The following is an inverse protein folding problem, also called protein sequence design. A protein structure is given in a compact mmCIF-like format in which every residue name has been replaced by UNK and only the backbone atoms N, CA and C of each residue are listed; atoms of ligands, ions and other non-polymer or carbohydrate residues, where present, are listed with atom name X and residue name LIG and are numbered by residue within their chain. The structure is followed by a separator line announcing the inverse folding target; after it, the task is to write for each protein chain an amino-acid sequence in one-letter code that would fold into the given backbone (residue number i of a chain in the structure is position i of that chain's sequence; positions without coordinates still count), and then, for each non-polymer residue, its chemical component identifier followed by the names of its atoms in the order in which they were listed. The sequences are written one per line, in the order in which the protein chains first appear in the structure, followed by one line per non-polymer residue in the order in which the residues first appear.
data_IF_430972338207
#
_entry.id   IF_430972338207
#
_cell.length_a   1.000
_cell.length_b   1.000
_cell.length_c   1.000
_cell.angle_alpha   90.00
_cell.angle_beta   90.00
_cell.angle_gamma   90.00
#
_symmetry.space_group_name_H-M   'P 1'
#
loop_
_entity.id
_entity.type
_entity.pdbx_description
1 polymer ?
#
# COMPACT_ATOMS: atom_id res chain seq x y z
N UNK A 1 -46.55 -8.02 -35.81
CA UNK A 1 -48.03 -8.52 -36.18
C UNK A 1 -48.83 -7.55 -37.41
N UNK A 2 -49.35 -7.91 -38.57
CA UNK A 2 -50.32 -7.10 -39.08
C UNK A 2 -51.28 -7.55 -39.17
N UNK A 3 -52.51 -6.51 -39.22
CA UNK A 3 -53.88 -6.60 -39.01
C UNK A 3 -54.30 -7.88 -40.36
N UNK A 4 -55.46 -8.26 -40.03
CA UNK A 4 -56.36 -9.22 -41.04
C UNK A 4 -57.34 -8.04 -42.01
N UNK A 5 -57.15 -8.51 -42.92
CA UNK A 5 -58.08 -7.77 -43.68
C UNK A 5 -59.03 -8.79 -45.05
N UNK A 6 -60.20 -8.81 -45.07
CA UNK A 6 -61.07 -7.63 -44.30
C UNK A 6 -61.40 -8.17 -42.99
N UNK A 7 -61.90 -7.28 -42.09
CA UNK A 7 -62.57 -6.67 -40.91
C UNK A 7 -64.37 -6.87 -41.38
N UNK A 8 -64.91 -8.17 -40.92
CA UNK A 8 -66.46 -8.11 -40.44
C UNK A 8 -67.18 -7.08 -39.89
N UNK A 9 -68.51 -6.83 -40.17
CA UNK A 9 -69.05 -5.83 -39.73
C UNK A 9 -69.53 -6.45 -37.62
N UNK A 10 -68.91 -5.73 -37.20
CA UNK A 10 -68.94 -5.80 -35.84
C UNK A 10 -67.65 -7.29 -35.12
N UNK A 11 -67.03 -7.15 -36.28
CA UNK A 11 -66.01 -7.94 -35.66
C UNK A 11 -64.73 -6.93 -35.45
N UNK A 12 -63.30 -7.57 -35.22
CA UNK A 12 -61.91 -7.29 -34.70
C UNK A 12 -60.52 -7.28 -35.39
N UNK A 13 -59.90 -7.10 -35.44
CA UNK A 13 -58.33 -7.27 -35.68
C UNK A 13 -57.62 -6.47 -34.82
N UNK A 14 -56.21 -7.02 -34.79
CA UNK A 14 -55.02 -6.51 -33.96
C UNK A 14 -53.97 -6.66 -35.18
N UNK A 15 -52.79 -5.11 -34.72
CA UNK A 15 -51.65 -5.40 -34.93
C UNK A 15 -50.76 -5.19 -33.72
N UNK A 16 -49.45 -4.99 -33.94
CA UNK A 16 -48.26 -5.10 -32.90
C UNK A 16 -47.58 -3.95 -32.84
N UNK A 17 -47.25 -2.77 -32.43
CA UNK A 17 -46.27 -1.98 -32.58
C UNK A 17 -45.00 -2.36 -31.29
N UNK A 18 -44.45 -2.27 -31.83
CA UNK A 18 -42.64 -2.27 -30.98
C UNK A 18 -41.96 -1.13 -31.00
N UNK A 19 -42.05 -1.07 -30.04
CA UNK A 19 -40.48 0.46 -29.47
C UNK A 19 -39.23 0.01 -29.56
N UNK A 20 -38.60 0.71 -30.44
CA UNK A 20 -37.05 0.62 -30.56
C UNK A 20 -36.21 1.77 -30.71
N UNK A 21 -36.15 2.16 -29.52
CA UNK A 21 -35.41 3.45 -29.66
C UNK A 21 -33.70 3.68 -29.89
N UNK A 22 -33.46 4.20 -30.88
CA UNK A 22 -32.12 4.77 -31.50
C UNK A 22 -31.42 5.51 -31.09
N UNK A 23 -32.06 5.84 -29.70
CA UNK A 23 -31.23 7.32 -28.97
C UNK A 23 -32.32 7.74 -27.86
N UNK A 24 -31.78 8.24 -26.90
CA UNK A 24 -32.42 8.89 -26.16
C UNK A 24 -33.69 10.00 -26.50
N UNK A 25 -34.11 10.34 -25.03
CA UNK A 25 -35.24 11.42 -24.89
C UNK A 25 -36.82 10.83 -25.67
N UNK A 26 -37.78 11.86 -25.54
CA UNK A 26 -39.15 11.44 -26.63
C UNK A 26 -38.55 11.48 -27.80
N UNK A 27 -39.49 10.24 -28.16
CA UNK A 27 -39.89 9.53 -29.55
C UNK A 27 -41.13 9.62 -30.09
N UNK A 28 -41.57 10.30 -31.04
CA UNK A 28 -42.56 10.03 -31.34
C UNK A 28 -43.13 10.06 -33.37
N UNK A 29 -43.73 9.42 -33.23
CA UNK A 29 -44.50 8.69 -34.46
C UNK A 29 -45.74 8.77 -34.86
N UNK A 30 -46.20 8.57 -35.92
CA UNK A 30 -47.94 8.94 -36.70
C UNK A 30 -48.24 7.22 -37.48
N UNK A 31 -48.73 6.95 -36.68
CA UNK A 31 -49.43 5.20 -36.78
C UNK A 31 -50.61 5.99 -38.08
N UNK A 32 -50.31 5.38 -39.70
CA UNK A 32 -51.89 5.74 -39.66
C UNK A 32 -52.19 4.21 -41.02
N UNK A 33 -53.33 4.03 -40.52
CA UNK A 33 -53.95 2.95 -41.66
C UNK A 33 -54.96 3.20 -42.91
N UNK A 34 -54.48 2.87 -43.62
CA UNK A 34 -55.78 2.73 -44.80
C UNK A 34 -56.81 1.97 -44.90
N UNK A 35 -57.88 2.46 -44.86
CA UNK A 35 -58.98 1.34 -44.89
C UNK A 35 -59.54 2.34 -45.77
N UNK A 36 -61.16 1.20 -45.67
CA UNK A 36 -62.21 1.81 -47.05
C UNK A 36 -63.45 2.51 -46.12
N UNK A 37 -63.36 3.25 -45.06
CA UNK A 37 -64.32 4.14 -44.87
C UNK A 37 -64.42 5.71 -45.08
N UNK A 38 -65.02 6.22 -45.41
CA UNK A 38 -65.51 7.46 -46.46
C UNK A 38 -65.15 8.45 -45.62
N UNK A 39 -64.78 8.62 -44.63
CA UNK A 39 -64.87 10.01 -43.81
C UNK A 39 -63.78 9.68 -43.25
N UNK A 40 -63.08 8.36 -42.68
CA UNK A 40 -61.84 8.46 -41.75
C UNK A 40 -60.97 7.76 -42.68
N UNK A 41 -60.32 7.78 -43.96
CA UNK A 41 -59.22 7.42 -44.44
C UNK A 41 -58.40 7.93 -45.08
N UNK A 42 -56.82 8.04 -44.40
CA UNK A 42 -56.48 7.26 -43.58
C UNK A 42 -57.04 7.47 -42.27
N UNK A 43 -56.84 6.27 -41.13
CA UNK A 43 -57.36 6.85 -39.53
C UNK A 43 -56.08 6.52 -38.73
N UNK A 44 -55.71 7.91 -38.39
CA UNK A 44 -54.16 8.28 -37.94
C UNK A 44 -54.14 8.48 -36.36
N UNK A 45 -52.98 7.97 -35.48
CA UNK A 45 -53.32 8.95 -34.03
C UNK A 45 -51.59 8.56 -33.82
N UNK A 46 -51.44 9.38 -32.77
CA UNK A 46 -49.83 9.50 -32.80
C UNK A 46 -49.11 8.70 -31.65
N UNK A 47 -48.31 8.11 -31.83
CA UNK A 47 -47.25 6.68 -30.92
C UNK A 47 -46.34 8.29 -30.02
N UNK A 48 -45.93 7.93 -29.11
CA UNK A 48 -44.75 8.13 -28.29
C UNK A 48 -44.30 7.14 -27.83
N UNK A 49 -43.31 7.13 -27.50
CA UNK A 49 -41.62 6.22 -25.92
C UNK A 49 -40.96 7.39 -25.62
N UNK A 50 -39.95 6.94 -24.87
CA UNK A 50 -39.00 7.46 -24.34
C UNK A 50 -37.64 6.30 -24.63
N UNK A 51 -37.29 7.14 -25.50
CA UNK A 51 -35.50 6.00 -24.83
C UNK A 51 -34.80 6.57 -23.95
N UNK A 52 -34.27 5.16 -23.04
CA UNK A 52 -33.29 5.58 -21.91
C UNK A 52 -32.04 5.56 -22.70
N UNK A 53 -31.08 5.84 -21.85
CA UNK A 53 -30.01 5.72 -21.66
C UNK A 53 -29.53 5.19 -20.33
N UNK A 54 -28.42 4.29 -20.26
CA UNK A 54 -27.70 4.00 -18.74
C UNK A 54 -26.12 4.14 -18.62
N UNK A 55 -25.75 4.59 -18.09
CA UNK A 55 -24.47 4.60 -17.79
C UNK A 55 -23.86 3.31 -17.60
N UNK A 56 -22.93 3.07 -17.61
CA UNK A 56 -22.29 1.25 -17.13
C UNK A 56 -20.58 1.31 -17.24
N UNK A 57 -19.85 1.31 -15.69
CA UNK A 57 -18.86 1.76 -15.14
C UNK A 57 -18.39 0.42 -15.07
N UNK A 58 -16.89 0.48 -15.63
CA UNK A 58 -16.12 -0.32 -15.67
C UNK A 58 -14.54 -0.02 -15.29
N UNK A 59 -13.69 -0.06 -14.40
CA UNK A 59 -12.69 0.18 -13.40
C UNK A 59 -11.81 -0.64 -14.35
N UNK A 60 -10.25 -0.65 -14.68
CA UNK A 60 -9.69 -0.86 -14.94
C UNK A 60 -7.94 -0.67 -14.42
N UNK A 61 -7.29 -1.33 -13.79
CA UNK A 61 -6.02 -1.19 -13.34
C UNK A 61 -5.21 -2.33 -14.75
N UNK A 62 -3.72 -1.83 -15.14
CA UNK A 62 -3.21 -2.19 -16.00
C UNK A 62 -3.57 -2.65 -17.24
N UNK A 63 -5.03 -2.14 -17.78
CA UNK A 63 -5.71 -2.66 -18.71
C UNK A 63 -6.53 -4.06 -18.68
N UNK A 64 -6.56 -4.35 -17.13
CA UNK A 64 -7.27 -5.29 -16.93
C UNK A 64 -8.20 -4.42 -15.99
N UNK A 65 -9.74 -4.98 -16.36
CA UNK A 65 -11.13 -4.96 -15.66
C UNK A 65 -11.08 -5.47 -13.88
N UNK A 66 -11.26 -4.73 -13.29
CA UNK A 66 -11.59 -5.05 -11.75
C UNK A 66 -13.20 -5.28 -11.32
N UNK A 67 -13.23 -6.24 -10.93
CA UNK A 67 -15.06 -6.47 -11.03
C UNK A 67 -15.56 -5.75 -9.96
N UNK A 68 -16.73 -5.08 -9.62
CA UNK A 68 -17.04 -4.75 -8.46
C UNK A 68 -17.10 -5.46 -7.48
N UNK A 69 -17.25 -5.19 -6.24
CA UNK A 69 -16.90 -6.33 -5.17
C UNK A 69 -15.91 -7.34 -5.20
N UNK A 70 -14.31 -7.24 -5.88
CA UNK A 70 -13.21 -8.18 -5.94
C UNK A 70 -12.56 -7.64 -4.79
N UNK A 71 -12.08 -8.37 -3.75
CA UNK A 71 -11.41 -8.56 -2.49
C UNK A 71 -10.04 -9.67 -2.92
N UNK A 72 -9.89 -9.76 -3.95
CA UNK A 72 -8.51 -10.67 -3.69
C UNK A 72 -7.48 -9.60 -4.56
N UNK A 73 -6.89 -9.13 -4.57
CA UNK A 73 -5.85 -7.66 -4.84
C UNK A 73 -4.90 -8.76 -5.52
N UNK A 74 -4.30 -7.90 -6.55
CA UNK A 74 -3.41 -9.03 -7.81
C UNK A 74 -2.38 -7.93 -8.21
N UNK A 75 -1.06 -8.37 -8.23
CA UNK A 75 -0.44 -7.34 -9.01
C UNK A 75 -0.46 -6.89 -11.10
N UNK A 76 -1.30 -8.02 -11.39
CA UNK A 76 -1.12 -7.94 -12.86
C UNK A 76 -1.89 -6.61 -12.72
N UNK A 77 -3.55 -6.36 -12.50
CA UNK A 77 -4.10 -5.51 -11.89
C UNK A 77 -4.26 -4.16 -11.49
N UNK A 78 -2.73 -4.22 -10.72
CA UNK A 78 -2.14 -3.05 -9.75
C UNK A 78 -2.96 -2.80 -8.75
N UNK A 79 -3.95 -3.93 -8.09
CA UNK A 79 -4.26 -3.58 -7.01
C UNK A 79 -3.71 -3.56 -5.78
N UNK A 80 -2.93 -4.93 -5.61
CA UNK A 80 -1.64 -5.13 -5.41
C UNK A 80 -0.87 -4.15 -5.52
N UNK A 81 0.11 -3.31 -4.71
CA UNK A 81 0.96 -2.26 -4.18
C UNK A 81 2.04 -3.16 -4.19
N UNK A 82 2.66 -4.32 -4.01
CA UNK A 82 3.78 -4.68 -3.30
C UNK A 82 4.16 -4.26 -2.25
N UNK A 83 5.24 -4.26 -2.09
CA UNK A 83 6.33 -3.70 -0.79
C UNK A 83 7.08 -2.78 -0.71
N UNK A 84 7.08 -2.08 0.30
CA UNK A 84 7.72 -0.66 0.10
C UNK A 84 7.87 -0.61 1.79
N UNK A 85 9.13 0.25 1.66
CA UNK A 85 9.86 1.08 3.44
C UNK A 85 8.77 1.72 3.84
N UNK A 86 8.27 1.14 5.34
CA UNK A 86 7.19 1.94 5.83
C UNK A 86 8.40 3.64 5.89
N UNK A 87 10.13 3.79 6.31
CA UNK A 87 10.69 5.18 6.68
C UNK A 87 10.88 5.56 5.12
N UNK A 88 9.48 6.56 4.75
CA UNK A 88 9.63 7.73 2.96
C UNK A 88 9.45 6.36 2.03
N UNK A 89 9.23 5.35 2.14
CA UNK A 89 8.75 4.92 0.77
C UNK A 89 7.14 4.23 0.25
N UNK A 90 7.56 4.88 -1.16
CA UNK A 90 5.87 5.31 -1.73
C UNK A 90 5.82 4.14 -2.54
N UNK A 91 4.48 3.87 -3.16
CA UNK A 91 4.40 2.93 -4.37
C UNK A 91 3.04 3.75 -5.23
N UNK A 92 2.95 4.13 -6.25
CA UNK A 92 1.96 4.64 -6.56
C UNK A 92 1.06 4.03 -8.10
N UNK A 93 -0.08 3.70 -7.99
CA UNK A 93 -0.85 3.11 -8.88
C UNK A 93 -1.82 4.08 -9.37
N UNK A 94 -2.29 3.89 -11.34
CA UNK A 94 -3.04 4.42 -11.66
C UNK A 94 -3.93 3.40 -11.97
N UNK A 95 -5.65 4.00 -12.15
CA UNK A 95 -6.78 3.12 -12.20
C UNK A 95 -7.28 4.18 -13.26
N UNK A 96 -8.04 2.92 -14.41
CA UNK A 96 -8.81 3.89 -15.23
C UNK A 96 -10.41 3.77 -15.22
N UNK A 97 -11.49 4.21 -15.29
CA UNK A 97 -12.65 4.21 -15.28
C UNK A 97 -13.13 4.08 -16.44
N UNK A 98 -13.39 3.71 -17.22
CA UNK A 98 -14.21 3.98 -18.73
C UNK A 98 -15.98 4.13 -18.55
N UNK A 99 -16.96 4.10 -19.40
CA UNK A 99 -18.16 4.43 -19.12
C UNK A 99 -18.38 3.38 -20.29
N UNK A 100 -18.57 2.60 -20.70
CA UNK A 100 -18.88 1.32 -21.63
C UNK A 100 -20.54 1.57 -21.78
N UNK A 101 -21.07 2.07 -20.96
CA UNK A 101 -22.68 2.87 -21.39
C UNK A 101 -23.03 3.67 -22.93
N UNK A 102 -24.21 3.79 -22.81
CA UNK A 102 -24.93 4.97 -24.12
C UNK A 102 -25.18 6.44 -22.93
N UNK A 103 -25.45 6.31 -21.96
CA UNK A 103 -25.40 7.48 -20.98
C UNK A 103 -24.30 8.22 -20.65
N UNK A 104 -24.13 9.59 -20.23
CA UNK A 104 -23.18 9.93 -19.15
C UNK A 104 -23.12 9.30 -17.92
N UNK A 105 -21.75 8.91 -17.72
CA UNK A 105 -21.48 8.47 -16.15
C UNK A 105 -21.43 9.51 -15.35
N UNK A 106 -22.14 9.62 -13.92
CA UNK A 106 -21.67 10.72 -13.23
C UNK A 106 -21.00 9.82 -11.97
N UNK A 107 -19.92 10.39 -11.37
CA UNK A 107 -19.46 10.42 -10.22
C UNK A 107 -19.68 11.27 -9.28
N UNK A 108 -20.88 10.37 -8.42
CA UNK A 108 -21.39 11.70 -6.92
C UNK A 108 -21.00 11.75 -6.34
N UNK A 109 -20.13 11.29 -5.93
CA UNK A 109 -19.46 11.51 -5.03
C UNK A 109 -18.54 12.95 -4.68
N UNK A 110 -18.48 13.79 -3.45
CA UNK A 110 -18.21 14.89 -2.81
C UNK A 110 -16.46 14.93 -3.20
N UNK A 111 -15.61 13.45 -2.88
CA UNK A 111 -14.98 13.20 -3.51
C UNK A 111 -15.44 11.92 -4.14
N UNK A 112 -14.55 11.65 -5.50
CA UNK A 112 -15.02 10.74 -6.35
C UNK A 112 -14.66 9.68 -6.11
N UNK A 113 -13.67 9.15 -5.59
CA UNK A 113 -12.66 8.27 -5.13
C UNK A 113 -12.53 8.25 -3.55
N UNK A 114 -13.09 7.26 -3.12
CA UNK A 114 -13.17 7.66 -1.30
C UNK A 114 -12.03 6.25 -1.18
N UNK A 115 -11.62 6.08 0.01
CA UNK A 115 -10.55 5.26 0.58
C UNK A 115 -11.37 4.47 1.67
N UNK A 116 -11.90 3.45 2.04
CA UNK A 116 -12.22 3.25 3.43
C UNK A 116 -11.43 1.19 3.24
N UNK A 117 -11.83 1.03 4.84
CA UNK A 117 -10.83 -0.28 5.30
C UNK A 117 -10.42 -0.42 6.07
N UNK A 118 -9.38 -1.06 6.59
CA UNK A 118 -8.86 -2.01 7.95
C UNK A 118 -7.42 -0.84 7.75
N UNK A 119 -6.89 -0.73 6.92
CA UNK A 119 -6.05 0.38 6.88
C UNK A 119 -5.54 1.94 5.73
N UNK A 120 -6.62 2.68 5.83
CA UNK A 120 -7.33 3.44 5.12
C UNK A 120 -6.32 4.64 4.69
N UNK A 121 -5.50 5.01 6.26
CA UNK A 121 -4.48 5.69 6.52
C UNK A 121 -3.28 5.50 5.42
N UNK A 122 -3.12 4.50 4.93
CA UNK A 122 -1.80 4.13 4.56
C UNK A 122 -1.85 4.23 3.11
N UNK A 123 -2.90 4.97 2.51
CA UNK A 123 -3.32 4.17 0.74
C UNK A 123 -3.87 5.86 0.52
N UNK A 124 -3.52 7.13 0.07
CA UNK A 124 -4.33 7.88 -0.23
C UNK A 124 -4.82 8.35 -1.74
N UNK A 125 -5.99 9.22 -2.10
CA UNK A 125 -6.20 9.65 -3.88
C UNK A 125 -5.11 10.56 -4.50
N UNK A 126 -4.04 10.29 -5.04
CA UNK A 126 -3.58 12.05 -5.29
C UNK A 126 -4.10 12.41 -6.37
N UNK A 127 -4.71 11.87 -7.73
CA UNK A 127 -5.41 12.52 -8.80
C UNK A 127 -6.90 12.04 -8.67
N UNK A 128 -7.78 12.88 -8.38
CA UNK A 128 -9.23 12.41 -8.28
C UNK A 128 -9.67 12.21 -9.87
N UNK A 129 -10.47 11.90 -10.80
CA UNK A 129 -10.89 11.19 -11.95
C UNK A 129 -12.14 12.58 -12.08
N UNK A 130 -12.03 12.91 -13.26
CA UNK A 130 -13.22 13.90 -13.75
C UNK A 130 -14.59 13.42 -13.90
N UNK A 131 -15.66 13.89 -14.29
CA UNK A 131 -16.71 13.28 -14.06
C UNK A 131 -17.78 14.69 -14.52
N UNK A 132 -18.32 14.42 -15.88
CA UNK A 132 -19.12 13.39 -16.39
C UNK A 132 -18.12 12.55 -17.08
N UNK A 133 -18.56 11.75 -17.48
CA UNK A 133 -17.21 10.62 -18.49
C UNK A 133 -18.71 10.28 -19.48
N UNK A 134 -18.41 10.48 -20.78
CA UNK A 134 -19.41 10.40 -21.98
C UNK A 134 -19.48 9.20 -22.15
N UNK A 135 -20.12 8.62 -22.73
CA UNK A 135 -20.52 7.50 -23.36
C UNK A 135 -18.98 7.00 -24.58
N UNK A 136 -18.49 5.73 -24.26
CA UNK A 136 -17.09 4.87 -24.69
C UNK A 136 -16.14 5.64 -24.13
N UNK A 137 -15.95 7.18 -23.32
CA UNK A 137 -15.29 7.99 -22.90
C UNK A 137 -14.45 7.45 -21.40
N UNK A 138 -13.50 7.98 -21.11
CA UNK A 138 -12.40 7.22 -19.74
C UNK A 138 -11.83 8.55 -18.83
N UNK A 139 -11.66 8.45 -17.74
CA UNK A 139 -10.99 9.22 -17.10
C UNK A 139 -10.35 8.23 -16.08
N UNK A 140 -9.26 8.96 -15.30
CA UNK A 140 -7.94 7.86 -14.63
C UNK A 140 -8.35 8.87 -12.77
N UNK A 141 -7.85 8.15 -12.29
CA UNK A 141 -7.23 8.47 -10.47
C UNK A 141 -6.07 8.04 -10.49
N UNK A 142 -5.43 8.42 -9.22
CA UNK A 142 -4.06 7.55 -8.84
C UNK A 142 -4.23 7.55 -7.40
N UNK A 143 -3.99 6.37 -6.64
CA UNK A 143 -4.08 5.81 -5.54
C UNK A 143 -2.08 6.11 -5.23
N UNK A 144 -1.65 6.23 -3.81
CA UNK A 144 -0.13 6.45 -3.17
C UNK A 144 -0.43 5.58 -2.34
N UNK A 145 0.51 4.17 -2.21
CA UNK A 145 0.08 3.44 -0.74
C UNK A 145 1.71 4.10 0.08
N UNK A 146 1.62 4.04 1.21
CA UNK A 146 2.50 4.70 1.63
C UNK A 146 2.68 4.57 3.24
N UNK A 147 2.96 3.17 3.43
CA UNK A 147 2.61 2.22 4.37
C UNK A 147 3.04 2.86 6.04
N UNK A 148 2.39 3.35 7.17
CA UNK A 148 2.92 3.75 8.37
C UNK A 148 3.10 2.46 9.58
N UNK A 149 2.89 1.54 9.24
CA UNK A 149 3.57 -0.05 9.99
C UNK A 149 3.87 -0.88 9.24
N UNK A 150 4.82 -1.75 9.32
CA UNK A 150 4.76 -3.06 8.92
C UNK A 150 4.29 -3.85 8.63
N UNK A 151 4.14 -5.38 7.83
CA UNK A 151 3.57 -6.38 7.81
C UNK A 151 2.33 -5.74 6.26
N UNK A 152 1.29 -6.41 6.09
CA UNK A 152 0.77 -6.50 5.21
C UNK A 152 -0.88 -5.13 5.65
N UNK A 153 -0.91 -4.49 5.06
CA UNK A 153 -2.04 -2.96 4.79
C UNK A 153 -3.18 -3.33 3.97
N UNK A 154 -4.39 -3.12 3.87
CA UNK A 154 -5.46 -3.13 2.97
C UNK A 154 -6.23 -2.24 3.22
N UNK A 155 -7.07 -2.25 2.32
CA UNK A 155 -8.01 -1.32 2.24
C UNK A 155 -9.17 -1.25 1.07
N UNK A 156 -10.02 -0.37 1.08
CA UNK A 156 -11.09 -0.53 -0.18
C UNK A 156 -11.34 0.85 -0.56
N UNK A 157 -10.86 0.83 -2.46
CA UNK A 157 -11.66 1.81 -2.65
C UNK A 157 -13.24 1.68 -2.92
N UNK A 158 -13.59 2.70 -3.07
CA UNK A 158 -15.18 2.82 -3.66
C UNK A 158 -15.60 4.15 -4.24
N UNK A 159 -15.99 3.80 -5.54
CA UNK A 159 -16.30 5.43 -6.21
C UNK A 159 -17.95 5.48 -6.18
N UNK A 160 -18.38 5.91 -5.81
CA UNK A 160 -19.68 6.24 -5.49
C UNK A 160 -20.30 7.39 -7.30
N UNK A 161 -21.26 6.66 -8.07
CA UNK A 161 -21.67 6.87 -9.37
C UNK A 161 -23.45 6.78 -9.59
N UNK A 162 -23.75 7.04 -11.04
CA UNK A 162 -24.90 6.72 -11.14
C UNK A 162 -25.62 5.27 -11.75
N UNK A 163 -24.78 4.65 -11.91
CA UNK A 163 -24.94 3.65 -12.51
C UNK A 163 -25.90 2.95 -11.75
N UNK A 164 -26.83 2.17 -12.46
CA UNK A 164 -28.26 1.68 -11.34
C UNK A 164 -27.73 0.46 -10.35
N UNK A 165 -26.78 -0.54 -11.27
CA UNK A 165 -26.48 -2.12 -10.42
C UNK A 165 -25.01 -1.93 -10.33
N UNK A 166 -23.93 -0.87 -10.67
CA UNK A 166 -22.98 -0.85 -10.03
C UNK A 166 -22.98 0.06 -8.77
N UNK A 167 -23.65 1.00 -8.16
CA UNK A 167 -23.43 2.17 -7.49
C UNK A 167 -23.29 1.86 -5.97
N UNK A 168 -22.39 1.79 -5.48
CA UNK A 168 -21.24 2.36 -5.38
C UNK A 168 -20.38 1.19 -5.87
N UNK A 169 -19.40 1.47 -6.81
CA UNK A 169 -18.25 0.49 -7.42
C UNK A 169 -17.22 0.24 -6.46
N UNK A 170 -16.79 -0.88 -6.38
CA UNK A 170 -15.75 -0.96 -4.68
C UNK A 170 -14.96 -2.07 -5.40
N UNK A 171 -13.86 -2.43 -5.01
CA UNK A 171 -13.11 -3.47 -5.02
C UNK A 171 -11.78 -3.06 -3.81
N UNK A 172 -11.28 -4.46 -3.04
CA UNK A 172 -10.09 -4.46 -2.47
C UNK A 172 -8.82 -3.91 -2.98
N UNK A 173 -7.72 -3.35 -2.43
CA UNK A 173 -6.56 -2.89 -2.53
C UNK A 173 -5.34 -3.52 -1.39
N UNK A 174 -4.05 -3.88 -1.45
CA UNK A 174 -3.05 -4.32 -0.58
C UNK A 174 -1.96 -3.52 -1.08
N UNK A 175 -1.27 -3.52 0.45
CA UNK A 175 0.06 -3.52 -0.20
C UNK A 175 1.35 -3.83 1.76
N UNK A 176 2.42 -4.07 1.39
CA UNK A 176 3.14 -4.62 2.23
C UNK A 176 3.92 -3.36 2.67
N UNK A 177 4.35 -3.22 3.73
CA UNK A 177 5.23 -2.07 4.92
C UNK A 177 6.05 -3.03 5.30
N UNK A 178 7.35 -2.50 5.09
CA UNK A 178 9.38 -3.23 5.09
C UNK A 178 8.88 -2.53 6.36
N UNK A 179 9.89 -2.94 7.38
CA UNK A 179 10.35 -2.30 8.67
C UNK A 179 12.03 -2.90 8.84
N UNK A 180 13.45 -2.41 8.98
CA UNK A 180 14.51 -2.49 9.21
C UNK A 180 14.85 -1.71 10.16
N UNK A 181 15.46 -3.18 11.14
CA UNK A 181 15.94 -2.75 11.86
C UNK A 181 17.84 -1.37 11.64
N UNK A 182 18.33 -0.87 12.57
CA UNK A 182 19.61 0.17 12.50
C UNK A 182 20.22 0.22 14.09
N UNK A 183 21.05 -0.20 13.88
CA UNK A 183 21.95 -0.39 14.73
C UNK A 183 22.87 0.66 15.15
N UNK A 184 22.76 1.24 16.27
CA UNK A 184 24.13 2.01 16.40
C UNK A 184 24.61 1.81 17.69
N UNK A 185 25.67 1.83 18.08
CA UNK A 185 26.16 1.45 19.53
C UNK A 185 27.14 2.69 20.09
N UNK A 186 27.30 2.83 21.25
CA UNK A 186 27.78 4.15 21.96
C UNK A 186 28.25 3.79 23.36
N UNK A 187 29.42 4.32 23.44
CA UNK A 187 30.12 4.57 24.51
C UNK A 187 30.12 5.92 24.98
N UNK A 188 30.00 6.59 26.50
CA UNK A 188 29.76 7.41 27.06
C UNK A 188 29.19 8.53 26.03
N UNK A 189 27.62 8.22 25.64
CA UNK A 189 26.86 8.60 24.71
C UNK A 189 27.74 9.17 23.36
N UNK A 190 28.86 8.36 23.41
CA UNK A 190 29.40 8.90 21.81
C UNK A 190 29.31 7.63 21.06
N UNK A 191 28.97 7.78 19.33
CA UNK A 191 28.52 6.24 18.86
C UNK A 191 30.13 6.25 18.52
N UNK A 192 29.97 4.95 18.39
CA UNK A 192 31.05 4.17 17.48
C UNK A 192 30.77 3.74 16.40
N UNK A 193 31.76 4.44 15.02
CA UNK A 193 30.98 3.59 13.89
C UNK A 193 31.63 2.81 13.71
N UNK A 194 31.25 0.95 13.26
CA UNK A 194 31.41 0.35 12.29
C UNK A 194 32.69 -0.02 11.77
N UNK A 195 33.20 -0.93 12.50
CA UNK A 195 34.62 -1.03 11.91
C UNK A 195 35.41 -0.01 12.34
N UNK A 196 35.37 0.74 13.41
CA UNK A 196 36.27 1.77 13.73
C UNK A 196 37.87 1.08 14.80
N UNK A 197 38.27 1.62 14.03
CA UNK A 197 40.04 0.75 14.49
C UNK A 197 40.87 1.62 15.69
N UNK A 198 40.16 2.99 15.50
CA UNK A 198 41.12 4.15 16.43
C UNK A 198 40.38 4.15 18.00
N UNK A 199 40.86 3.69 19.24
CA UNK A 199 39.84 3.32 20.28
C UNK A 199 40.39 4.89 21.39
N UNK A 200 39.44 5.34 21.89
CA UNK A 200 39.33 6.26 22.23
C UNK A 200 38.66 6.61 23.59
N UNK A 201 39.54 7.39 24.55
CA UNK A 201 39.02 7.87 25.98
C UNK A 201 37.79 8.26 26.35
N UNK A 202 37.11 9.08 24.96
CA UNK A 202 35.85 10.03 24.80
C UNK A 202 34.87 9.27 25.02
N UNK A 203 35.34 8.11 23.87
CA UNK A 203 33.69 7.04 23.66
C UNK A 203 33.82 5.90 24.65
N UNK A 204 34.83 5.76 25.46
CA UNK A 204 35.21 4.71 26.37
C UNK A 204 35.76 3.36 25.76
N UNK A 205 36.19 3.55 23.91
CA UNK A 205 36.57 2.29 23.70
C UNK A 205 38.13 2.31 24.34
N UNK A 206 39.01 3.28 24.62
CA UNK A 206 40.05 3.24 25.38
C UNK A 206 39.98 3.42 27.00
N UNK A 207 39.92 1.68 27.94
CA UNK A 207 40.01 1.89 28.71
C UNK A 207 40.76 2.23 29.85
N UNK A 208 42.20 3.17 29.22
CA UNK A 208 42.86 3.47 30.00
C UNK A 208 44.00 2.64 30.40
N UNK A 209 44.59 3.10 31.51
CA UNK A 209 45.48 2.28 32.63
C UNK A 209 45.13 1.83 33.95
N UNK A 210 45.92 0.58 33.92
CA UNK A 210 45.32 -0.16 35.30
C UNK A 210 46.49 -1.41 35.57
N UNK A 211 46.58 -1.41 36.65
CA UNK A 211 47.85 -2.67 37.49
C UNK A 211 47.49 -3.91 36.88
N UNK A 212 49.22 -4.73 35.69
CA UNK A 212 48.53 -5.92 35.36
C UNK A 212 48.09 -7.00 36.56
N UNK A 213 48.58 -6.37 38.30
CA UNK A 213 48.41 -7.65 38.64
C UNK A 213 47.65 -7.46 39.94
N UNK A 214 45.84 -7.36 38.97
CA UNK A 214 44.66 -7.44 39.54
C UNK A 214 44.09 -6.11 39.68
N UNK A 215 44.72 -5.30 38.71
CA UNK A 215 43.84 -4.01 38.59
C UNK A 215 42.75 -4.24 37.57
N UNK A 216 41.48 -3.72 37.52
CA UNK A 216 40.74 -3.96 36.92
C UNK A 216 39.98 -2.61 36.21
N UNK A 217 39.28 -2.39 35.24
CA UNK A 217 38.55 -1.12 34.34
C UNK A 217 37.51 -1.67 33.66
N UNK A 218 36.46 -1.08 33.99
CA UNK A 218 34.82 -1.24 33.61
C UNK A 218 34.23 -0.21 32.86
N UNK A 219 33.79 -0.32 31.76
CA UNK A 219 33.14 0.32 30.67
C UNK A 219 31.56 -0.14 30.43
N UNK A 220 30.66 0.30 30.29
CA UNK A 220 29.29 0.11 29.74
C UNK A 220 29.02 0.83 28.16
N UNK A 221 28.59 -0.14 27.66
CA UNK A 221 28.40 0.31 26.17
C UNK A 221 26.63 0.47 25.65
N UNK A 222 25.87 1.47 24.89
CA UNK A 222 24.47 1.14 24.91
C UNK A 222 24.58 0.79 23.54
N UNK A 223 23.94 -0.38 22.69
CA UNK A 223 23.04 -0.52 21.38
C UNK A 223 21.76 0.25 21.65
N UNK A 224 21.79 0.86 20.73
CA UNK A 224 20.31 1.51 20.30
C UNK A 224 20.09 0.76 19.01
N UNK A 225 18.64 0.53 18.82
CA UNK A 225 17.95 0.74 17.56
C UNK A 225 17.28 1.62 17.26
N UNK A 226 17.83 2.48 15.80
CA UNK A 226 17.86 3.70 15.51
C UNK A 226 16.74 3.17 14.25
N UNK A 227 16.27 2.07 14.06
CA UNK A 227 15.36 1.70 12.69
C UNK A 227 13.85 1.23 13.72
N UNK A 228 13.06 1.12 12.46
CA UNK A 228 11.88 0.56 12.69
C UNK A 228 11.22 -0.69 12.42
N UNK A 229 12.25 -1.54 12.73
CA UNK A 229 12.17 -2.90 12.58
C UNK A 229 12.67 -3.01 13.89
N UNK A 230 12.60 -4.06 14.32
CA UNK A 230 13.29 -5.88 15.48
C UNK A 230 14.83 -5.70 15.38
N UNK A 231 15.46 -5.10 16.22
CA UNK A 231 17.27 -5.25 15.86
C UNK A 231 17.36 -6.83 16.97
N UNK A 232 17.56 -7.76 16.12
CA UNK A 232 17.88 -9.07 16.51
C UNK A 232 19.62 -9.09 16.94
N UNK A 233 20.13 -9.54 17.98
CA UNK A 233 21.38 -9.35 18.22
C UNK A 233 21.82 -11.17 18.26
N UNK A 234 21.94 -11.57 17.05
CA UNK A 234 22.16 -13.04 16.89
C UNK A 234 23.38 -13.62 17.10
N UNK A 235 24.61 -13.26 17.75
CA UNK A 235 25.82 -14.13 17.38
C UNK A 235 25.39 -14.63 19.35
N UNK A 236 26.15 -15.59 19.55
CA UNK A 236 26.45 -16.60 20.54
C UNK A 236 27.90 -16.64 21.12
N UNK A 237 28.29 -15.84 21.85
CA UNK A 237 27.45 -14.60 23.05
C UNK A 237 27.00 -13.13 22.10
N UNK A 238 25.97 -12.96 22.50
CA UNK A 238 25.80 -12.15 21.53
C UNK A 238 27.05 -10.46 21.27
N UNK A 239 27.61 -10.21 22.62
CA UNK A 239 29.06 -9.47 22.14
C UNK A 239 30.37 -10.43 22.35
N UNK A 240 30.82 -10.56 21.41
CA UNK A 240 32.29 -11.34 21.07
C UNK A 240 33.26 -10.50 21.75
N UNK A 241 34.28 -11.15 22.50
CA UNK A 241 35.59 -10.29 22.18
C UNK A 241 36.59 -11.21 21.51
N UNK A 242 37.44 -10.25 20.27
CA UNK A 242 38.34 -11.02 19.74
C UNK A 242 39.76 -10.29 19.81
N UNK A 243 40.55 -10.80 18.83
CA UNK A 243 41.59 -9.97 18.76
C UNK A 243 43.13 -10.70 19.48
N UNK A 244 43.91 -9.96 20.07
CA UNK A 244 45.38 -10.22 19.77
C UNK A 244 45.45 -10.22 21.38
N UNK A 245 44.74 -9.56 21.95
CA UNK A 245 44.81 -9.78 23.88
C UNK A 245 43.34 -10.02 24.38
N UNK A 246 42.75 -10.62 23.43
CA UNK A 246 41.04 -10.59 23.77
C UNK A 246 40.88 -11.41 25.02
N UNK A 247 41.93 -12.13 26.03
CA UNK A 247 41.92 -12.62 27.08
C UNK A 247 42.10 -11.41 27.94
N UNK A 248 42.53 -10.36 28.12
CA UNK A 248 42.46 -9.52 28.87
C UNK A 248 41.05 -8.52 28.90
N UNK A 249 39.98 -8.90 27.89
CA UNK A 249 39.03 -8.28 28.40
C UNK A 249 37.82 -9.13 28.13
N UNK A 250 36.93 -8.55 29.06
CA UNK A 250 35.70 -9.76 29.06
C UNK A 250 34.15 -9.03 28.86
N UNK A 251 33.21 -9.70 28.76
CA UNK A 251 31.92 -8.82 28.63
C UNK A 251 31.19 -9.75 29.60
N UNK A 252 31.15 -9.28 30.92
CA UNK A 252 30.58 -9.83 31.92
C UNK A 252 28.96 -9.47 32.08
N UNK A 253 28.35 -8.57 31.13
CA UNK A 253 27.03 -8.20 31.34
C UNK A 253 26.96 -8.62 29.72
N UNK A 254 26.27 -9.52 29.27
CA UNK A 254 25.45 -9.59 27.59
C UNK A 254 24.28 -8.80 27.44
N UNK A 255 23.93 -7.77 26.22
CA UNK A 255 23.01 -7.47 26.51
C UNK A 255 21.60 -8.21 25.83
N UNK A 256 20.23 -7.92 26.16
CA UNK A 256 19.03 -8.19 26.02
C UNK A 256 18.88 -7.77 24.37
N UNK A 257 18.04 -9.32 23.95
CA UNK A 257 17.24 -9.17 22.64
C UNK A 257 16.31 -10.03 22.19
N UNK A 258 15.09 -9.20 21.61
CA UNK A 258 15.11 -8.14 20.71
C UNK A 258 15.43 -7.07 21.11
N UNK A 259 16.31 -5.43 20.14
CA UNK A 259 16.18 -4.46 20.90
C UNK A 259 14.67 -3.93 20.15
N UNK A 260 13.59 -3.24 20.79
CA UNK A 260 12.48 -2.94 19.69
C UNK A 260 13.12 -1.60 19.27
N UNK A 261 12.46 -1.25 18.36
CA UNK A 261 12.65 0.23 17.47
C UNK A 261 12.20 1.34 18.43
N UNK A 262 13.26 2.23 18.03
CA UNK A 262 14.16 3.58 18.88
C UNK A 262 14.19 3.15 20.64
N UNK A 263 14.46 1.55 20.74
CA UNK A 263 15.18 0.96 22.00
C UNK A 263 16.30 0.80 22.04
N UNK A 264 17.06 0.71 23.36
CA UNK A 264 18.59 -0.05 23.73
C UNK A 264 18.95 -1.12 24.47
N UNK A 265 19.56 -1.44 24.82
CA UNK A 265 19.86 -2.38 25.55
C UNK A 265 21.56 -2.15 25.78
N UNK A 266 22.58 -2.40 27.15
CA UNK A 266 23.46 -2.15 27.20
C UNK A 266 24.74 -3.91 27.56
N UNK A 267 25.67 -3.48 27.31
CA UNK A 267 26.43 -4.58 27.73
C UNK A 267 27.72 -4.06 28.14
N UNK A 268 28.41 -4.91 29.51
CA UNK A 268 29.55 -4.26 29.89
C UNK A 268 30.53 -4.95 29.40
N UNK A 269 31.93 -4.29 29.36
CA UNK A 269 32.78 -4.38 29.18
C UNK A 269 34.09 -4.95 30.27
N UNK A 270 34.91 -5.52 30.87
CA UNK A 270 35.59 -5.57 32.07
C UNK A 270 37.23 -5.80 31.32
N UNK A 271 38.27 -4.84 31.15
CA UNK A 271 39.42 -4.97 31.51
C UNK A 271 40.34 -5.13 32.63
N UNK A 272 40.77 -6.51 31.91
CA UNK A 272 41.66 -7.21 33.35
C UNK A 272 42.95 -7.52 32.79
N UNK A 273 44.09 -6.42 32.61
CA UNK A 273 45.51 -6.80 31.99
C UNK A 273 46.16 -7.93 32.45
N UNK A 274 46.97 -8.88 31.85
CA UNK A 274 47.22 -10.23 31.86
C UNK A 274 49.11 -9.93 32.06
N UNK A 275 49.47 -8.86 31.49
CA UNK A 275 50.75 -8.34 31.45
C UNK A 275 50.73 -6.72 30.93
N UNK A 276 52.10 -6.27 31.09
CA UNK A 276 52.45 -4.72 31.48
C UNK A 276 52.72 -4.28 29.55
N UNK A 277 51.66 -3.06 29.21
CA UNK A 277 52.00 -2.41 27.74
C UNK A 277 50.42 -2.42 27.36
N UNK A 278 50.66 -2.38 26.12
CA UNK A 278 49.50 -1.61 25.23
C UNK A 278 48.48 -3.18 24.97
N UNK A 279 47.25 -3.42 25.40
CA UNK A 279 46.72 -4.55 24.77
C UNK A 279 45.67 -4.43 24.30
N UNK A 280 45.38 -4.86 23.72
CA UNK A 280 44.23 -4.17 22.16
C UNK A 280 42.96 -5.59 22.19
N UNK A 281 41.87 -5.45 21.90
CA UNK A 281 40.95 -6.01 21.10
C UNK A 281 39.44 -6.00 20.70
N UNK A 282 38.92 -6.45 20.11
CA UNK A 282 37.92 -6.05 19.17
C UNK A 282 36.69 -6.33 19.96
N UNK A 283 35.87 -5.93 19.43
CA UNK A 283 34.18 -6.18 20.20
C UNK A 283 33.72 -6.79 18.99
N UNK A 284 32.86 -7.70 18.76
CA UNK A 284 31.99 -8.04 17.45
C UNK A 284 30.92 -7.98 18.38
N UNK A 285 29.43 -7.80 17.33
CA UNK A 285 28.18 -7.92 17.95
C UNK A 285 27.46 -8.33 16.41
N UNK A 286 27.15 -9.74 16.44
CA UNK A 286 26.18 -10.02 15.23
C UNK A 286 24.42 -9.88 15.16
N UNK A 287 24.71 -9.47 14.11
CA UNK A 287 22.84 -8.72 14.21
C UNK A 287 22.34 -8.83 12.94
N UNK A 288 20.79 -8.49 12.85
CA UNK A 288 19.82 -8.65 11.49
C UNK A 288 19.66 -7.29 10.44
N UNK A 289 20.64 -6.06 11.14
CA UNK A 289 20.88 -5.02 10.41
C UNK A 289 21.69 -5.30 9.09
N UNK A 290 21.04 -5.13 7.71
CA UNK A 290 21.20 -5.53 6.57
C UNK A 290 22.60 -4.65 6.30
N UNK A 291 22.96 -3.77 6.45
CA UNK A 291 24.07 -3.38 5.89
C UNK A 291 24.94 -3.32 7.14
N UNK A 292 25.04 -3.45 8.39
CA UNK A 292 25.99 -3.39 9.24
C UNK A 292 25.78 -5.03 9.96
N UNK A 293 24.99 -5.91 9.61
CA UNK A 293 25.09 -7.28 9.68
C UNK A 293 25.93 -7.80 10.86
N UNK A 294 27.52 -7.41 10.97
CA UNK A 294 28.77 -7.47 11.84
C UNK A 294 29.00 -6.31 12.12
N UNK A 295 28.62 -5.64 13.26
CA UNK A 295 28.89 -4.62 13.64
C UNK A 295 30.06 -4.88 14.87
N UNK A 296 31.68 -4.17 14.34
CA UNK A 296 32.71 -4.40 15.36
C UNK A 296 33.58 -3.23 15.08
N UNK A 297 33.95 -2.86 16.27
CA UNK A 297 35.15 -1.73 16.86
C UNK A 297 36.28 -2.24 17.36
N UNK A 298 37.63 -1.46 17.53
CA UNK A 298 38.54 -1.77 18.25
C UNK A 298 38.37 -1.34 20.23
N UNK A 299 38.83 -2.49 21.10
CA UNK A 299 39.39 -1.30 22.35
C UNK A 299 40.54 -1.67 22.22
N UNK A 300 41.03 -0.91 23.59
CA UNK A 300 42.61 -1.14 23.93
C UNK A 300 42.33 -0.64 25.77
N UNK A 301 43.35 -0.82 26.10
CA UNK A 301 43.60 -0.44 27.44
C UNK A 301 45.51 -0.86 28.10
#
# INVERSE_FOLDING_TARGET
LQPSSPVIPGGSTTFTVRFDPSGAGLRTAELSIANSDSDENPYNFSLQGSGLVNPEIDVQGNTISIASGDILPDTADGTDFGSTAVAGGTVSHSFTILNTGDGDLSLTGTEKVTITGVNPGDFSVSVQPASPIAPDGSTAFTVVFNPTAGGVRTATIVIANDDSDENPYYFAIRGTGLVYPEVDVKGNNISIASGDMVPELADGTDFGSTAASGGTVTHTFTIYNTGDGDLLLTGTPKVLVGGTNAADFSVTIQPSSPVAPLGSTTFTVVFNPSADGLRTAALVIANNDSNESIYTFAIQG
#
